data_IF_530106238829
#
_entry.id   IF_530106238829
#
_cell.length_a   1.000
_cell.length_b   1.000
_cell.length_c   1.000
_cell.angle_alpha   90.00
_cell.angle_beta   90.00
_cell.angle_gamma   90.00
#
_symmetry.space_group_name_H-M   'P 1'
#
loop_
_entity.id
_entity.type
_entity.pdbx_description
1 polymer ?
#
# COMPACT_ATOMS: atom_id res chain seq x y z
N UNK A 1 5.18 12.20 -8.73
CA UNK A 1 5.96 11.70 -6.93
C UNK A 1 5.17 11.26 -6.15
N UNK A 2 5.40 9.60 -5.81
CA UNK A 2 4.62 8.98 -4.82
C UNK A 2 5.05 9.22 -3.67
N UNK A 3 4.07 9.92 -2.28
CA UNK A 3 4.56 9.99 -1.24
C UNK A 3 4.20 9.01 0.11
N UNK A 4 5.03 8.98 0.60
CA UNK A 4 4.85 7.71 2.15
C UNK A 4 4.45 8.49 3.06
N UNK A 5 3.13 8.15 3.73
CA UNK A 5 3.10 8.75 4.36
C UNK A 5 2.69 6.99 5.86
N UNK A 6 3.95 7.20 6.65
CA UNK A 6 3.97 6.36 7.90
C UNK A 6 2.83 6.62 8.95
N UNK A 7 1.83 5.59 9.60
CA UNK A 7 1.26 5.35 10.28
C UNK A 7 2.38 5.47 11.79
N UNK A 8 1.20 6.01 12.42
CA UNK A 8 1.23 5.80 14.24
C UNK A 8 1.56 4.22 14.65
N UNK A 9 1.93 3.63 15.37
CA UNK A 9 1.63 2.39 16.14
C UNK A 9 -0.58 2.71 16.62
N UNK A 10 -0.73 1.22 16.26
CA UNK A 10 -2.21 0.67 16.33
C UNK A 10 -3.27 2.16 15.07
N UNK A 11 -2.17 3.52 14.38
CA UNK A 11 -3.26 4.19 13.48
C UNK A 11 -3.34 3.25 12.30
N UNK A 12 -4.36 3.69 11.84
CA UNK A 12 -4.81 2.42 10.42
C UNK A 12 -4.40 4.06 9.22
N UNK A 13 -4.52 3.58 8.15
CA UNK A 13 -4.92 4.01 7.17
C UNK A 13 -7.02 4.59 7.27
N UNK A 14 -6.95 5.89 6.61
CA UNK A 14 -8.24 6.43 6.80
C UNK A 14 -9.38 5.72 6.16
N UNK A 15 -10.45 5.81 6.04
CA UNK A 15 -11.50 5.64 5.23
C UNK A 15 -11.38 6.23 4.06
N UNK A 16 -11.30 5.22 2.71
CA UNK A 16 -11.19 5.88 1.63
C UNK A 16 -12.21 6.13 0.78
N UNK A 17 -12.84 7.03 -0.11
CA UNK A 17 -13.75 6.78 -0.67
C UNK A 17 -13.84 5.92 -1.46
N UNK A 18 -14.82 5.05 -2.15
CA UNK A 18 -14.57 4.44 -3.41
C UNK A 18 -14.25 4.51 -4.47
N UNK A 19 -14.24 6.06 -4.94
CA UNK A 19 -13.45 6.36 -6.43
C UNK A 19 -12.25 6.97 -5.98
N UNK A 20 -11.54 6.62 -4.82
CA UNK A 20 -9.87 6.96 -4.28
C UNK A 20 -9.17 5.64 -4.49
N UNK A 21 -8.32 5.91 -5.14
CA UNK A 21 -7.23 4.55 -5.27
C UNK A 21 -6.35 4.73 -3.76
N UNK A 22 -6.08 3.76 -3.24
CA UNK A 22 -4.88 3.86 -2.17
C UNK A 22 -4.63 2.47 -1.99
N UNK A 23 -3.36 2.72 -1.31
CA UNK A 23 -2.46 1.44 -1.19
C UNK A 23 -1.76 1.60 0.25
N UNK A 24 -1.18 0.33 0.89
CA UNK A 24 -0.76 0.35 1.99
C UNK A 24 -0.08 -0.66 1.88
N UNK A 25 0.90 -0.56 3.00
CA UNK A 25 2.36 -1.42 3.32
C UNK A 25 2.39 -2.24 4.71
N UNK A 26 1.70 -3.07 4.96
CA UNK A 26 1.61 -3.69 6.61
C UNK A 26 3.09 -3.99 7.29
N UNK A 27 3.54 -4.03 8.15
CA UNK A 27 4.20 -4.89 8.78
C UNK A 27 3.91 -6.01 9.73
N UNK A 28 4.44 -7.03 9.32
CA UNK A 28 3.96 -8.93 10.00
C UNK A 28 4.94 -8.78 11.27
N UNK A 29 4.26 -9.45 11.92
CA UNK A 29 5.30 -9.99 13.32
C UNK A 29 6.61 -10.93 12.99
N UNK A 30 6.22 -11.30 11.95
CA UNK A 30 7.46 -12.25 11.43
C UNK A 30 8.60 -11.69 10.73
N UNK A 31 8.56 -10.15 10.61
CA UNK A 31 9.20 -9.12 10.12
C UNK A 31 9.10 -8.91 8.43
N UNK A 32 8.35 -9.57 7.91
CA UNK A 32 8.00 -9.17 6.91
C UNK A 32 6.76 -7.65 6.40
N UNK A 33 7.11 -7.42 5.21
CA UNK A 33 5.97 -5.98 5.30
C UNK A 33 5.16 -6.60 3.56
N UNK A 34 3.94 -6.17 3.96
CA UNK A 34 3.30 -6.96 2.64
C UNK A 34 1.99 -5.79 2.20
N UNK A 35 2.14 -5.49 0.98
CA UNK A 35 1.15 -4.79 -0.09
C UNK A 35 0.14 -4.99 -0.37
N UNK A 36 -1.40 -4.23 0.27
CA UNK A 36 -2.59 -4.29 -0.60
C UNK A 36 -2.46 -3.14 -1.17
N UNK A 37 -3.92 -2.94 -2.02
CA UNK A 37 -4.36 -1.38 -2.77
C UNK A 37 -5.52 -1.78 -3.48
N UNK A 38 -6.15 -0.78 -3.56
CA UNK A 38 -7.40 -1.13 -4.71
C UNK A 38 -8.42 0.72 -4.93
N UNK A 39 -8.64 0.77 -6.04
CA UNK A 39 -9.67 1.76 -6.24
C UNK A 39 -10.38 1.50 -7.93
N UNK A 40 -10.80 2.85 -8.00
CA UNK A 40 -11.66 2.18 -8.66
C UNK A 40 -11.06 3.16 -10.43
N UNK A 41 -11.10 3.47 -11.64
CA UNK A 41 -10.96 4.47 -12.32
C UNK A 41 -12.08 5.35 -13.04
N UNK A 42 -11.56 6.08 -13.70
CA UNK A 42 -12.58 7.22 -13.69
C UNK A 42 -13.64 6.43 -15.07
N UNK A 43 -12.96 5.65 -15.88
CA UNK A 43 -13.47 4.51 -16.99
C UNK A 43 -14.76 3.50 -16.44
N UNK A 44 -14.65 3.10 -14.72
CA UNK A 44 -15.26 2.69 -13.82
C UNK A 44 -15.08 1.20 -13.48
N UNK A 45 -13.46 1.09 -14.19
CA UNK A 45 -12.50 -0.08 -13.81
C UNK A 45 -12.00 -0.09 -12.47
N UNK A 46 -12.37 -1.33 -11.87
CA UNK A 46 -11.72 -1.47 -10.55
C UNK A 46 -10.30 -2.64 -10.87
N UNK A 47 -9.37 -1.68 -10.00
CA UNK A 47 -7.82 -1.93 -10.21
C UNK A 47 -7.34 -2.71 -8.31
N UNK A 48 -6.10 -2.99 -8.50
CA UNK A 48 -6.02 -4.47 -7.23
C UNK A 48 -4.54 -4.45 -7.56
N UNK A 49 -3.96 -4.26 -6.12
CA UNK A 49 -2.56 -4.42 -5.70
C UNK A 49 -2.69 -5.71 -4.56
N UNK A 50 -2.30 -6.32 -4.98
CA UNK A 50 -1.81 -7.57 -4.02
C UNK A 50 0.04 -8.05 -3.64
N UNK A 51 0.67 -7.73 -3.13
CA UNK A 51 2.20 -7.80 -3.17
C UNK A 51 2.37 -9.23 -3.88
N UNK A 52 3.46 -9.78 -4.31
CA UNK A 52 4.32 -11.06 -4.09
C UNK A 52 4.77 -11.01 -3.40
N UNK A 53 4.86 -12.76 -3.53
CA UNK A 53 5.63 -13.34 -2.36
C UNK A 53 7.54 -12.69 -2.01
N UNK A 54 8.11 -12.63 -3.33
CA UNK A 54 9.16 -12.30 -3.81
C UNK A 54 9.25 -10.82 -3.09
N UNK A 55 8.21 -9.71 -2.89
CA UNK A 55 8.48 -8.52 -2.34
C UNK A 55 7.85 -7.94 -1.05
N UNK A 56 7.40 -9.28 -0.85
CA UNK A 56 7.31 -9.28 1.24
C UNK A 56 8.34 -9.69 1.69
N UNK A 57 9.18 -8.95 1.91
CA UNK A 57 10.72 -9.73 2.34
C UNK A 57 11.09 -8.62 3.19
N UNK A 58 11.17 -7.33 2.86
CA UNK A 58 11.23 -6.07 4.10
C UNK A 58 10.94 -4.90 3.36
N UNK A 59 10.77 -3.96 4.58
CA UNK A 59 10.12 -2.71 3.77
C UNK A 59 10.53 -1.84 2.09
N UNK A 60 12.25 -2.48 2.19
CA UNK A 60 12.41 -1.30 1.00
C UNK A 60 11.87 -1.98 0.26
N UNK A 61 11.90 -3.37 -0.42
CA UNK A 61 11.84 -4.09 -1.61
C UNK A 61 9.82 -3.87 -1.85
N UNK A 62 9.41 -4.45 -0.46
CA UNK A 62 7.65 -3.44 -0.42
C UNK A 62 7.55 -2.59 -0.94
N UNK A 63 7.76 -1.21 -0.55
CA UNK A 63 8.18 0.18 -1.44
C UNK A 63 8.01 0.05 -2.21
N UNK A 64 9.04 -0.59 -2.81
CA UNK A 64 9.49 -0.76 -4.39
C UNK A 64 8.50 -1.05 -5.63
N UNK A 65 8.18 -2.27 -4.96
CA UNK A 65 7.43 -2.81 -5.86
C UNK A 65 5.68 -2.04 -5.61
N UNK A 66 5.43 -1.91 -4.82
CA UNK A 66 4.23 -0.55 -4.47
C UNK A 66 4.37 0.55 -5.14
N UNK A 67 5.75 1.29 -4.83
CA UNK A 67 5.90 2.74 -5.79
C UNK A 67 5.73 2.68 -7.53
N UNK A 68 6.43 1.91 -8.02
CA UNK A 68 6.01 0.97 -9.16
C UNK A 68 4.63 0.73 -9.90
N UNK A 69 3.65 0.05 -8.54
CA UNK A 69 2.53 -0.03 -9.28
C UNK A 69 1.68 0.90 -9.08
N UNK A 70 1.96 1.94 -7.94
CA UNK A 70 1.26 2.96 -8.05
C UNK A 70 1.90 4.41 -9.07
N UNK A 71 2.73 4.06 -9.23
CA UNK A 71 2.91 5.46 -10.57
C UNK A 71 2.23 5.04 -12.17
N UNK A 72 2.29 3.58 -12.11
CA UNK A 72 1.41 3.09 -13.16
C UNK A 72 -0.01 2.93 -13.34
N UNK A 73 -0.58 3.35 -12.04
CA UNK A 73 -1.85 3.01 -11.34
C UNK A 73 -2.68 4.92 -11.14
N UNK A 74 -1.39 5.57 -10.89
CA UNK A 74 -1.98 7.06 -10.69
C UNK A 74 -1.75 6.91 -9.19
N UNK A 75 -1.86 6.35 -8.29
CA UNK A 75 -1.46 6.40 -6.94
C UNK A 75 -0.52 7.18 -6.29
N UNK A 76 -1.22 8.34 -5.49
CA UNK A 76 0.15 9.47 -5.15
C UNK A 76 0.46 9.21 -3.59
N UNK A 77 -0.28 8.13 -3.05
CA UNK A 77 -0.09 8.41 -1.34
C UNK A 77 0.10 6.57 -1.00
N UNK A 78 1.17 6.28 -0.40
CA UNK A 78 0.83 4.85 0.03
C UNK A 78 1.25 5.23 1.64
N UNK A 79 0.65 4.52 2.27
CA UNK A 79 0.38 4.02 3.59
C UNK A 79 0.85 3.23 4.28
N UNK A 80 1.66 3.63 5.29
CA UNK A 80 2.99 2.30 5.90
C UNK A 80 2.90 2.16 7.30
N UNK A 81 2.59 1.00 7.43
CA UNK A 81 2.32 0.60 8.62
C UNK A 81 4.00 -0.19 9.06
N UNK A 82 4.73 0.62 9.79
CA UNK A 82 5.90 -0.28 10.27
C UNK A 82 6.10 -1.02 11.57
N UNK A 83 4.64 -1.23 12.08
CA UNK A 83 4.49 -1.72 13.12
C UNK A 83 3.64 -2.82 13.29
N UNK A 84 3.53 -3.94 13.33
CA UNK A 84 2.21 -4.90 13.23
C UNK A 84 1.13 -4.34 14.25
N UNK A 85 -0.32 -4.88 13.43
CA UNK A 85 -1.50 -4.46 14.10
C UNK A 85 -1.18 -5.69 15.32
N UNK A 86 -1.67 -5.34 16.49
CA UNK A 86 -1.84 -6.06 17.69
C UNK A 86 -3.61 -6.68 17.20
#
# INVERSE_FOLDING_TARGET
MVQYRYLSAGETMPEMADDELWLEIEASFDGRFFGTGCGRKLSGESVFYISLPEDDVNLKTALSAATKWAGEHGVTCIWVQTTPAL
#
